data_IF_608035646750
#
_entry.id   IF_608035646750
#
_cell.length_a   1.000
_cell.length_b   1.000
_cell.length_c   1.000
_cell.angle_alpha   90.00
_cell.angle_beta   90.00
_cell.angle_gamma   90.00
#
_symmetry.space_group_name_H-M   'P 1'
#
loop_
_entity.id
_entity.type
_entity.pdbx_description
1 polymer ?
#
# COMPACT_ATOMS: atom_id res chain seq x y z
N UNK A 1 -19.39 -17.04 3.41
CA UNK A 1 -17.84 -17.20 4.48
C UNK A 1 -18.10 -16.21 4.87
N UNK A 2 -18.03 -16.08 6.05
CA UNK A 2 -18.03 -15.00 7.01
C UNK A 2 -16.67 -14.60 6.85
N UNK A 3 -16.75 -12.85 6.57
CA UNK A 3 -15.97 -11.75 5.92
C UNK A 3 -15.26 -11.76 7.55
N UNK A 4 -14.11 -12.66 7.77
CA UNK A 4 -13.31 -12.30 9.07
C UNK A 4 -12.16 -11.04 8.91
N UNK A 5 -12.67 -10.30 8.91
CA UNK A 5 -11.96 -9.48 8.94
C UNK A 5 -9.95 -9.49 9.14
N UNK A 6 -9.50 -9.24 8.55
CA UNK A 6 -7.69 -9.26 8.76
C UNK A 6 -7.09 -8.60 9.43
N UNK A 7 -6.46 -8.16 10.47
CA UNK A 7 -5.59 -7.28 10.79
C UNK A 7 -4.19 -7.17 10.62
N UNK A 8 -3.52 -6.25 11.06
CA UNK A 8 -1.48 -6.12 10.57
C UNK A 8 -1.33 -6.98 11.56
N UNK A 9 -1.99 -7.51 12.57
CA UNK A 9 -1.42 -8.39 13.68
C UNK A 9 -1.71 -9.68 13.00
N UNK A 10 -2.37 -9.57 12.48
CA UNK A 10 -2.83 -11.47 11.83
C UNK A 10 -2.12 -11.93 10.73
N UNK A 11 -1.32 -11.06 10.07
CA UNK A 11 -0.10 -11.19 8.99
C UNK A 11 1.01 -12.05 9.70
N UNK A 12 1.52 -13.01 9.16
CA UNK A 12 2.63 -14.06 9.30
C UNK A 12 3.07 -14.19 7.97
N UNK A 13 4.25 -14.00 8.78
CA UNK A 13 5.48 -14.32 7.33
C UNK A 13 5.55 -15.55 6.70
N UNK A 14 5.23 -15.52 5.15
CA UNK A 14 5.29 -16.65 4.49
C UNK A 14 4.40 -17.22 3.62
N UNK A 15 3.03 -15.73 3.87
CA UNK A 15 1.94 -16.09 2.95
C UNK A 15 2.40 -14.95 2.11
N UNK A 16 2.18 -15.44 0.50
CA UNK A 16 2.45 -14.84 -0.41
C UNK A 16 0.95 -13.25 -1.25
N UNK A 17 -0.07 -14.01 -0.37
CA UNK A 17 -1.01 -12.70 -0.20
C UNK A 17 -1.79 -12.91 0.64
N UNK A 18 -2.34 -11.40 1.16
CA UNK A 18 -3.50 -11.32 2.37
C UNK A 18 -4.14 -10.32 2.04
N UNK A 19 -5.33 -10.37 1.96
CA UNK A 19 -5.96 -9.13 2.13
C UNK A 19 -7.51 -8.42 3.29
N UNK A 20 -6.41 -7.27 3.76
CA UNK A 20 -6.60 -6.47 5.02
C UNK A 20 -7.27 -5.16 4.67
N UNK A 21 -8.33 -4.91 5.46
CA UNK A 21 -9.10 -3.47 5.66
C UNK A 21 -8.08 -3.07 6.47
N UNK A 22 -7.49 -1.89 5.51
CA UNK A 22 -6.90 -0.50 6.56
C UNK A 22 -7.08 0.78 6.00
N UNK A 23 -6.87 1.79 6.89
CA UNK A 23 -6.99 2.99 6.78
C UNK A 23 -5.90 3.75 6.10
N UNK A 24 -5.48 3.90 4.63
CA UNK A 24 -4.20 5.20 4.34
C UNK A 24 -3.68 6.42 4.78
N UNK A 25 -2.91 6.39 5.74
CA UNK A 25 -3.00 8.03 6.43
C UNK A 25 -1.91 8.53 5.78
N UNK A 26 -0.68 8.05 5.40
CA UNK A 26 0.23 9.36 4.09
C UNK A 26 0.86 7.99 3.19
N UNK A 27 0.90 8.74 2.21
CA UNK A 27 2.01 8.19 1.06
C UNK A 27 2.96 8.97 0.91
N UNK A 28 4.22 8.82 0.46
CA UNK A 28 5.01 9.43 -0.29
C UNK A 28 5.18 9.16 -1.50
N UNK A 29 6.26 10.55 -2.26
CA UNK A 29 5.85 10.58 -3.80
C UNK A 29 6.97 9.47 -4.68
N UNK A 30 6.20 8.49 -5.44
CA UNK A 30 7.45 7.72 -6.00
C UNK A 30 8.58 7.75 -6.01
N UNK A 31 9.04 7.06 -5.85
CA UNK A 31 10.39 7.14 -6.04
C UNK A 31 10.79 5.73 -7.54
N UNK A 32 11.22 6.15 -8.01
CA UNK A 32 12.06 5.52 -9.47
C UNK A 32 13.50 5.58 -9.46
N UNK A 33 13.80 4.45 -8.45
CA UNK A 33 15.46 4.10 -7.98
C UNK A 33 16.17 3.50 -9.51
N UNK A 34 15.01 3.58 -10.26
CA UNK A 34 15.98 2.63 -11.66
C UNK A 34 15.66 3.47 -13.02
N UNK A 35 16.27 4.35 -13.40
CA UNK A 35 16.32 5.19 -14.21
C UNK A 35 16.14 4.63 -15.66
N UNK A 36 15.53 3.63 -16.08
CA UNK A 36 14.82 3.00 -17.23
C UNK A 36 13.54 1.99 -16.99
N UNK A 37 13.58 1.95 -16.14
CA UNK A 37 11.84 1.25 -15.94
C UNK A 37 10.28 1.97 -15.25
N UNK A 38 9.39 1.91 -15.57
CA UNK A 38 8.06 2.30 -15.50
C UNK A 38 7.53 1.46 -14.47
N UNK A 39 8.73 1.48 -13.26
CA UNK A 39 8.31 1.10 -11.87
C UNK A 39 8.50 2.19 -10.91
N UNK A 40 7.74 2.25 -10.72
CA UNK A 40 7.95 3.42 -9.34
C UNK A 40 6.88 3.10 -7.76
N UNK A 41 8.20 3.27 -6.90
CA UNK A 41 7.73 2.82 -5.71
C UNK A 41 7.09 3.76 -4.52
N UNK A 42 6.44 3.61 -4.17
CA UNK A 42 5.57 4.35 -3.38
C UNK A 42 5.68 3.93 -1.59
N UNK A 43 6.10 4.41 -1.05
CA UNK A 43 6.09 4.21 0.43
C UNK A 43 4.71 4.94 0.98
N UNK A 44 3.87 4.20 1.98
CA UNK A 44 3.00 4.11 2.38
C UNK A 44 2.47 4.10 3.97
N UNK A 45 1.96 4.71 4.74
CA UNK A 45 2.13 4.37 5.84
C UNK A 45 0.18 4.33 6.33
N UNK A 46 0.13 3.12 6.43
CA UNK A 46 -1.10 2.38 6.72
C UNK A 46 -1.49 2.46 8.55
N UNK A 47 -2.78 2.49 8.66
CA UNK A 47 -3.27 2.18 10.13
C UNK A 47 -4.51 1.05 9.84
N UNK A 48 -4.14 0.02 10.81
CA UNK A 48 -5.50 -0.30 10.97
C UNK A 48 -5.56 -0.30 13.02
N UNK A 49 -6.61 -0.61 13.61
CA UNK A 49 -6.93 -0.80 14.68
C UNK A 49 -6.30 -1.13 16.03
N UNK A 50 -5.47 -2.23 15.69
CA UNK A 50 -4.55 -2.49 16.50
C UNK A 50 -3.27 -1.80 16.25
N UNK A 51 -2.79 -1.33 14.97
CA UNK A 51 -1.42 -1.03 14.81
C UNK A 51 -0.91 0.01 13.35
N UNK A 52 0.25 0.66 13.30
CA UNK A 52 0.54 1.16 12.69
C UNK A 52 1.62 0.73 11.39
N UNK A 53 1.88 0.41 10.00
CA UNK A 53 2.54 -0.53 9.58
C UNK A 53 2.89 0.47 8.09
N UNK A 54 4.01 0.39 7.89
CA UNK A 54 4.98 0.61 7.09
C UNK A 54 4.42 -0.03 5.29
N UNK A 55 4.13 0.02 4.68
CA UNK A 55 4.76 -0.81 3.63
C UNK A 55 4.72 -0.18 2.33
N UNK A 56 5.94 -0.75 1.50
CA UNK A 56 6.60 -0.38 0.07
C UNK A 56 5.53 -1.02 -0.99
N UNK A 57 4.93 -0.11 -1.71
CA UNK A 57 4.53 -1.15 -2.53
C UNK A 57 4.78 -0.49 -4.43
N UNK A 58 5.37 -1.43 -5.17
CA UNK A 58 5.82 -0.96 -6.56
C UNK A 58 4.65 -1.07 -7.67
N UNK A 59 4.41 0.01 -8.09
CA UNK A 59 3.57 0.71 -9.12
C UNK A 59 3.72 0.37 -10.21
N UNK A 60 3.31 -0.24 -11.11
CA UNK A 60 3.65 -0.59 -12.93
C UNK A 60 3.39 0.82 -13.48
N UNK A 61 2.41 1.43 -13.08
CA UNK A 61 2.06 2.37 -13.80
C UNK A 61 1.15 3.56 -12.73
N UNK A 62 1.57 4.81 -12.78
CA UNK A 62 1.21 5.51 -12.07
C UNK A 62 0.11 7.01 -12.76
N UNK A 63 -0.14 6.31 -13.31
CA UNK A 63 -1.10 7.78 -14.28
C UNK A 63 -2.61 7.83 -13.76
N UNK A 64 -3.05 6.55 -12.94
CA UNK A 64 -4.03 6.86 -12.27
C UNK A 64 -4.63 7.51 -10.91
N UNK A 65 -3.52 7.95 -9.96
CA UNK A 65 -3.44 8.81 -8.87
C UNK A 65 -3.19 9.96 -8.63
N UNK A 66 -3.17 10.72 -9.84
CA UNK A 66 -3.10 12.30 -10.14
C UNK A 66 -4.07 12.27 -11.30
N UNK A 67 -5.52 12.82 -10.91
CA UNK A 67 -6.20 13.77 -12.09
C UNK A 67 -7.77 14.17 -11.87
N UNK A 68 -7.90 13.53 -10.36
CA UNK A 68 -9.54 13.95 -9.20
C UNK A 68 -9.79 14.28 -8.40
N UNK A 69 -8.85 14.61 -7.61
CA UNK A 69 -9.00 15.12 -6.40
C UNK A 69 -8.38 15.86 -6.07
N UNK A 70 -8.44 17.47 -6.90
CA UNK A 70 -8.04 18.61 -6.66
C UNK A 70 -9.25 19.52 -7.34
N UNK A 71 -10.40 19.50 -7.31
CA UNK A 71 -11.05 20.43 -8.03
C UNK A 71 -12.58 20.65 -6.69
#
# INVERSE_FOLDING_TARGET
MAMSRVFFSDLKSGRCSSTVEVRLLRFWEARNPRRGRELMWIDMLMVDVNAKAYFSASIARLNSLNKRTLM
#
